data_IF_460362109597
#
_entry.id   IF_460362109597
#
_cell.length_a   1.000
_cell.length_b   1.000
_cell.length_c   1.000
_cell.angle_alpha   90.00
_cell.angle_beta   90.00
_cell.angle_gamma   90.00
#
_symmetry.space_group_name_H-M   'P 1'
#
loop_
_entity.id
_entity.type
_entity.pdbx_description
1 polymer ?
#
# COMPACT_ATOMS: atom_id res chain seq x y z
N UNK A 1 7.51 24.72 -1.14
CA UNK A 1 7.49 23.93 -0.60
C UNK A 1 7.61 22.55 -0.60
N UNK A 2 8.40 21.79 -0.02
CA UNK A 2 8.56 20.40 -0.02
C UNK A 2 7.15 19.64 0.65
N UNK A 3 5.89 19.08 -0.02
CA UNK A 3 5.51 18.61 0.23
C UNK A 3 5.51 17.20 1.48
N UNK A 4 4.69 17.36 2.82
CA UNK A 4 5.01 16.40 3.75
C UNK A 4 4.23 15.31 4.13
N UNK A 5 4.37 14.31 4.00
CA UNK A 5 3.68 12.92 3.96
C UNK A 5 3.53 11.88 5.16
N UNK A 6 2.46 12.34 5.60
CA UNK A 6 2.37 11.29 6.81
C UNK A 6 2.03 9.54 7.00
N UNK A 7 2.68 9.12 6.93
CA UNK A 7 2.54 7.50 6.82
C UNK A 7 1.78 6.76 7.25
N UNK A 8 0.71 6.42 8.36
CA UNK A 8 0.16 5.48 9.20
C UNK A 8 0.04 4.12 9.32
N UNK A 9 0.35 3.23 8.81
CA UNK A 9 0.50 2.13 8.90
C UNK A 9 -0.37 0.79 9.97
N UNK A 10 -0.39 -0.24 9.78
CA UNK A 10 -1.82 -0.67 11.00
C UNK A 10 -1.37 -0.55 12.61
N UNK A 11 -1.48 -0.42 13.52
CA UNK A 11 -1.08 0.23 15.05
C UNK A 11 -0.78 -1.42 15.79
N UNK A 12 -0.74 -1.71 16.70
CA UNK A 12 -0.70 -2.81 17.71
C UNK A 12 -1.35 -2.72 18.83
N UNK A 13 -2.21 -3.46 19.18
CA UNK A 13 -2.15 -5.43 18.66
C UNK A 13 -3.18 -4.89 16.87
N UNK A 14 -3.21 -5.58 15.94
CA UNK A 14 -3.82 -5.83 15.13
C UNK A 14 -5.21 -6.20 15.36
N UNK A 15 -6.39 -5.64 14.89
CA UNK A 15 -7.64 -6.04 15.29
C UNK A 15 -7.97 -7.53 14.74
N UNK A 16 -7.50 -7.57 13.30
CA UNK A 16 -7.75 -9.31 12.73
C UNK A 16 -6.77 -10.09 12.97
N UNK A 17 -6.90 -11.10 12.54
CA UNK A 17 -5.86 -12.95 13.30
C UNK A 17 -5.07 -12.37 11.65
N UNK A 18 -4.22 -13.21 12.15
CA UNK A 18 -2.94 -13.24 11.18
C UNK A 18 -3.37 -13.34 10.23
N UNK A 19 -2.61 -13.23 9.02
CA UNK A 19 -2.50 -13.63 7.27
C UNK A 19 -3.09 -15.05 6.96
N UNK A 20 -3.80 -15.25 5.98
CA UNK A 20 -3.57 -16.65 5.96
C UNK A 20 -3.07 -17.18 5.77
N UNK A 21 -2.58 -18.71 5.91
CA UNK A 21 -1.33 -19.33 5.77
C UNK A 21 -0.34 -18.93 6.68
N UNK A 22 -0.18 -17.80 7.40
CA UNK A 22 1.16 -17.51 7.69
C UNK A 22 1.01 -17.06 8.85
N UNK A 23 0.79 -18.01 10.22
CA UNK A 23 0.40 -17.95 11.36
C UNK A 23 0.46 -17.27 12.53
N UNK A 24 1.61 -16.32 12.09
CA UNK A 24 2.54 -15.25 13.15
C UNK A 24 2.67 -13.92 12.50
N UNK A 25 2.17 -13.98 11.46
CA UNK A 25 2.27 -12.37 10.46
C UNK A 25 0.68 -12.23 10.82
N UNK A 26 1.31 -10.66 10.86
CA UNK A 26 0.22 -10.13 10.91
C UNK A 26 -0.23 -8.78 10.48
N UNK A 27 -1.41 -8.20 10.16
CA UNK A 27 -1.21 -7.16 9.27
C UNK A 27 -0.35 -5.61 9.74
N UNK A 28 -0.23 -5.59 11.09
CA UNK A 28 1.00 -4.31 11.56
C UNK A 28 2.42 -4.65 11.00
N UNK A 29 2.45 -6.01 11.18
CA UNK A 29 4.04 -6.56 10.35
C UNK A 29 4.06 -6.08 9.00
N UNK A 30 3.30 -6.24 8.45
CA UNK A 30 3.47 -6.61 6.33
C UNK A 30 3.41 -4.84 6.43
N UNK A 31 2.63 -4.01 6.98
CA UNK A 31 1.84 -2.64 6.71
C UNK A 31 2.99 -1.61 6.77
N UNK A 32 3.42 -2.16 8.13
CA UNK A 32 5.20 -1.35 8.58
C UNK A 32 6.21 -1.24 7.63
N UNK A 33 6.56 -2.75 7.04
CA UNK A 33 7.30 -3.15 6.43
C UNK A 33 6.97 -2.63 5.06
N UNK A 34 6.03 -2.35 4.41
CA UNK A 34 5.52 -1.53 3.22
C UNK A 34 5.61 0.26 3.58
N UNK A 35 5.61 0.43 4.92
CA UNK A 35 5.26 2.04 5.01
C UNK A 35 6.79 2.62 5.01
N UNK A 36 7.78 1.64 5.66
CA UNK A 36 8.90 1.77 5.30
C UNK A 36 10.02 1.77 3.75
N UNK A 37 9.36 1.28 3.08
CA UNK A 37 9.56 1.06 1.77
C UNK A 37 9.39 2.10 1.18
N UNK A 38 7.68 2.40 1.28
CA UNK A 38 7.20 3.32 0.79
C UNK A 38 7.82 5.05 0.94
N UNK A 39 8.28 5.16 2.76
CA UNK A 39 9.08 5.82 3.03
C UNK A 39 10.27 6.53 2.42
N UNK A 40 11.12 5.34 1.80
CA UNK A 40 12.31 5.18 0.97
C UNK A 40 12.33 5.84 -0.20
N UNK A 41 11.35 5.08 -0.84
CA UNK A 41 10.62 5.88 -2.23
C UNK A 41 10.08 7.38 -2.22
N UNK A 42 9.42 7.80 -1.43
CA UNK A 42 9.10 9.24 -1.57
C UNK A 42 10.35 9.85 -0.75
N UNK A 43 11.24 9.89 0.00
CA UNK A 43 11.99 10.67 0.46
C UNK A 43 12.89 10.78 -1.17
N UNK A 44 12.94 9.59 -2.03
CA UNK A 44 13.81 9.46 -3.37
C UNK A 44 13.15 10.60 -4.21
N UNK A 45 11.66 10.70 -4.08
CA UNK A 45 11.04 11.58 -5.04
C UNK A 45 10.91 13.13 -4.00
N UNK A 46 11.96 13.31 -3.46
CA UNK A 46 11.53 14.94 -2.79
C UNK A 46 10.57 15.01 -1.99
N UNK A 47 9.75 13.65 -1.30
CA UNK A 47 9.02 14.74 -0.18
C UNK A 47 10.02 14.80 1.03
N UNK A 48 8.89 15.29 2.18
CA UNK A 48 9.29 14.93 3.35
C UNK A 48 8.38 14.04 3.54
N UNK A 49 8.88 13.27 5.17
CA UNK A 49 7.54 11.80 4.90
C UNK A 49 8.59 11.60 6.66
N UNK A 50 7.32 11.35 7.73
CA UNK A 50 6.72 10.76 8.55
C UNK A 50 6.22 9.53 8.54
N UNK A 51 6.65 8.72 9.47
CA UNK A 51 6.03 7.54 9.88
C UNK A 51 5.07 7.04 10.83
N UNK A 52 4.15 7.08 11.23
CA UNK A 52 3.10 7.29 13.13
C UNK A 52 4.10 5.23 13.47
N UNK A 53 4.24 5.86 14.76
CA UNK A 53 4.84 4.97 15.85
C UNK A 53 3.68 3.60 15.90
N UNK A 54 3.89 2.10 15.40
CA UNK A 54 3.02 1.26 15.71
C UNK A 54 2.57 1.15 16.89
N UNK A 55 3.09 2.03 18.54
CA UNK A 55 2.60 2.07 19.94
C UNK A 55 1.40 2.93 20.01
N UNK A 56 1.34 3.83 18.81
CA UNK A 56 0.45 5.12 19.14
C UNK A 56 -0.97 4.68 18.54
N UNK A 57 -1.93 4.89 19.61
CA UNK A 57 -3.53 4.45 18.91
C UNK A 57 -3.80 6.11 17.81
N UNK A 58 -5.07 5.97 17.27
CA UNK A 58 -5.16 6.67 16.16
C UNK A 58 -5.61 7.96 16.27
N UNK A 59 -6.11 8.47 17.34
CA UNK A 59 -5.98 9.72 18.01
C UNK A 59 -4.55 10.47 17.79
N UNK A 60 -3.68 9.72 18.42
CA UNK A 60 -2.58 10.19 19.04
C UNK A 60 -1.53 10.72 17.34
N UNK A 61 -1.66 9.84 16.15
CA UNK A 61 -1.08 9.68 14.90
C UNK A 61 -1.68 10.78 14.21
N UNK A 62 -2.95 11.19 14.12
CA UNK A 62 -3.92 12.46 13.52
C UNK A 62 -3.56 13.70 14.29
N UNK A 63 -3.31 13.63 15.51
CA UNK A 63 -2.50 14.72 16.16
C UNK A 63 -1.41 15.14 15.78
N UNK A 64 -0.68 13.74 16.01
CA UNK A 64 0.79 14.08 15.40
C UNK A 64 0.76 14.95 13.97
N UNK A 65 -0.06 14.23 13.05
CA UNK A 65 0.17 14.77 11.52
C UNK A 65 -0.48 15.86 11.25
N UNK A 66 -1.46 16.39 11.95
CA UNK A 66 -2.08 17.87 12.24
C UNK A 66 -0.48 18.74 12.65
N UNK A 67 0.06 18.64 14.02
CA UNK A 67 1.05 19.10 14.61
C UNK A 67 2.17 19.37 13.53
N UNK A 68 2.61 18.64 12.97
CA UNK A 68 3.53 18.42 12.02
C UNK A 68 3.36 19.18 10.64
N UNK A 69 2.06 19.27 10.37
CA UNK A 69 1.33 20.33 8.97
C UNK A 69 1.67 19.16 8.11
N UNK A 70 1.29 17.89 7.84
CA UNK A 70 1.31 17.11 6.87
C UNK A 70 0.60 17.23 5.63
N UNK A 71 0.77 17.45 4.74
CA UNK A 71 -0.31 17.72 3.30
C UNK A 71 -0.94 16.89 2.77
N UNK A 72 -0.91 15.26 2.93
CA UNK A 72 -0.73 14.33 2.72
C UNK A 72 -1.09 12.93 4.42
N UNK A 73 -2.29 12.51 4.14
CA UNK A 73 -2.40 11.14 5.46
C UNK A 73 -2.45 10.02 4.46
N UNK A 74 -1.77 9.22 4.59
CA UNK A 74 -1.35 7.95 4.08
C UNK A 74 -1.36 6.89 5.01
N UNK A 75 -2.86 6.44 5.70
CA UNK A 75 -2.99 4.93 6.25
C UNK A 75 -2.70 3.54 5.45
N UNK A 76 -1.82 2.51 5.56
CA UNK A 76 -1.87 1.53 5.08
C UNK A 76 -2.22 0.29 5.56
N UNK A 77 -3.48 -0.15 5.04
CA UNK A 77 -4.14 -1.29 5.86
C UNK A 77 -4.07 -2.52 4.84
N UNK A 78 -4.66 -3.50 5.11
CA UNK A 78 -5.06 -4.82 4.49
C UNK A 78 -6.47 -5.17 4.91
N UNK A 79 -7.38 -5.46 4.12
CA UNK A 79 -8.57 -5.83 4.46
C UNK A 79 -8.98 -6.87 5.49
N UNK A 80 -9.82 -7.66 5.56
CA UNK A 80 -10.17 -8.88 5.71
C UNK A 80 -11.88 -9.15 5.63
N UNK A 81 -12.26 -10.25 5.16
CA UNK A 81 -13.98 -10.16 4.85
C UNK A 81 -14.42 -11.59 6.72
N UNK A 82 -13.80 -12.13 6.79
CA UNK A 82 -13.63 -12.71 7.86
C UNK A 82 -12.82 -12.98 8.87
N UNK A 83 -12.85 -13.48 9.68
CA UNK A 83 -11.88 -13.71 11.01
C UNK A 83 -10.97 -15.08 10.61
N UNK A 84 -9.93 -14.88 10.63
CA UNK A 84 -8.93 -15.97 10.60
C UNK A 84 -9.07 -16.70 11.75
N UNK A 85 -8.89 -18.45 11.50
CA UNK A 85 -8.24 -18.79 10.75
C UNK A 85 -8.78 -19.34 9.58
N UNK A 86 -10.31 -19.20 9.07
CA UNK A 86 -11.29 -19.17 8.07
C UNK A 86 -10.66 -18.73 6.61
N UNK A 87 -10.74 -18.97 5.86
CA UNK A 87 -10.33 -18.60 4.42
C UNK A 87 -11.52 -17.58 3.60
N UNK A 88 -10.83 -16.40 3.54
CA UNK A 88 -12.43 -15.42 2.95
C UNK A 88 -12.11 -15.59 1.27
N UNK A 89 -13.11 -15.23 0.63
CA UNK A 89 -13.45 -15.45 -0.13
C UNK A 89 -13.37 -14.15 -1.37
N UNK A 90 -13.02 -12.64 -0.49
CA UNK A 90 -13.17 -11.43 -0.89
C UNK A 90 -11.44 -11.42 -1.44
N UNK A 91 -11.49 -10.42 -1.99
CA UNK A 91 -9.91 -10.24 -3.13
C UNK A 91 -9.94 -9.11 -3.37
N UNK A 92 -8.85 -8.40 -3.77
CA UNK A 92 -8.46 -7.28 -4.20
C UNK A 92 -8.16 -5.87 -3.68
N UNK A 93 -7.58 -4.98 -4.25
CA UNK A 93 -6.90 -3.53 -3.68
C UNK A 93 -8.49 -2.73 -3.75
N UNK A 94 -8.95 -2.20 -2.83
CA UNK A 94 -9.60 -1.10 -2.60
C UNK A 94 -8.96 0.27 -2.28
N UNK A 95 -9.74 1.27 -2.45
CA UNK A 95 -8.68 2.73 -1.68
C UNK A 95 -10.55 3.86 -1.56
N UNK A 96 -10.05 4.06 -0.02
CA UNK A 96 -11.43 4.48 0.37
C UNK A 96 -11.26 6.26 0.26
N UNK A 97 -12.04 6.86 0.28
CA UNK A 97 -12.12 8.44 0.15
C UNK A 97 -13.39 9.02 0.72
N UNK A 98 -12.95 10.07 1.40
CA UNK A 98 -14.03 11.26 2.14
C UNK A 98 -14.79 11.58 1.06
N UNK A 99 -15.63 11.59 1.28
CA UNK A 99 -16.62 12.98 0.53
C UNK A 99 -17.09 12.46 -0.37
N UNK A 100 -17.13 13.29 -1.71
CA UNK A 100 -18.35 12.65 -2.51
C UNK A 100 -17.55 11.95 -4.09
N UNK A 101 -18.38 11.55 -4.30
CA UNK A 101 -17.30 11.12 -6.30
C UNK A 101 -16.95 12.21 -6.80
N UNK A 102 -15.85 11.84 -7.48
CA UNK A 102 -15.14 13.27 -8.22
C UNK A 102 -15.29 14.46 -7.21
N UNK A 103 -14.88 14.42 -5.98
CA UNK A 103 -14.19 15.08 -5.45
C UNK A 103 -12.68 15.26 -5.15
N UNK A 104 -12.36 16.30 -4.34
CA UNK A 104 -10.61 15.70 -3.99
C UNK A 104 -10.00 14.32 -3.38
N UNK A 105 -10.26 14.23 -2.29
CA UNK A 105 -10.17 12.49 -2.07
C UNK A 105 -10.52 11.66 -3.25
N UNK A 106 -11.35 11.56 -3.38
CA UNK A 106 -11.68 10.61 -4.68
C UNK A 106 -10.71 10.33 -5.85
N UNK A 107 -10.45 11.86 -6.55
CA UNK A 107 -9.56 11.47 -7.13
C UNK A 107 -7.39 10.97 -6.84
N UNK A 108 -7.80 11.72 -5.80
CA UNK A 108 -6.23 11.11 -5.19
C UNK A 108 -6.40 9.51 -4.63
N UNK A 109 -7.36 9.25 -4.41
CA UNK A 109 -7.45 7.82 -4.11
C UNK A 109 -7.81 7.00 -5.74
N UNK A 110 -8.34 7.69 -6.24
CA UNK A 110 -8.39 6.97 -7.96
C UNK A 110 -7.18 6.52 -8.29
N UNK A 111 -5.69 7.96 -8.27
CA UNK A 111 -4.53 7.60 -8.88
C UNK A 111 -3.69 6.81 -7.65
N UNK A 112 -4.23 6.55 -7.11
CA UNK A 112 -3.60 5.12 -5.95
C UNK A 112 -3.99 3.75 -6.48
N UNK A 113 -5.34 3.78 -6.69
CA UNK A 113 -5.56 2.82 -7.10
C UNK A 113 -5.38 2.09 -7.98
N UNK A 114 -5.29 2.93 -9.33
CA UNK A 114 -4.59 2.61 -10.80
C UNK A 114 -3.26 2.36 -10.61
N UNK A 115 -2.51 2.89 -9.88
CA UNK A 115 -1.33 1.96 -9.47
C UNK A 115 -1.01 1.23 -8.95
N UNK A 116 -2.10 0.82 -8.04
CA UNK A 116 -1.84 -0.57 -7.57
C UNK A 116 -2.39 -1.73 -8.51
N UNK A 117 -3.56 -1.09 -8.91
CA UNK A 117 -3.83 -2.17 -10.12
C UNK A 117 -3.24 -2.32 -11.04
N UNK A 118 -1.89 -1.78 -11.36
CA UNK A 118 -0.75 -2.27 -12.36
C UNK A 118 0.19 -3.15 -12.17
N UNK A 119 -0.13 -3.75 -10.56
CA UNK A 119 0.71 -4.54 -9.68
C UNK A 119 0.00 -5.62 -9.96
N UNK A 120 -0.89 -5.60 -9.25
CA UNK A 120 -2.04 -6.42 -8.25
C UNK A 120 -2.32 -7.48 -9.69
N UNK A 121 -2.35 -9.00 -9.85
CA UNK A 121 -2.20 -9.95 -10.43
C UNK A 121 -3.57 -10.23 -11.36
N UNK A 122 -4.58 -9.74 -10.83
CA UNK A 122 -5.85 -10.12 -11.05
C UNK A 122 -6.66 -8.96 -12.01
N UNK A 123 -7.07 -8.95 -13.03
CA UNK A 123 -7.77 -7.54 -13.63
C UNK A 123 -8.87 -7.16 -12.81
N UNK A 124 -9.72 -7.58 -12.14
CA UNK A 124 -10.28 -6.97 -10.70
C UNK A 124 -10.32 -6.86 -9.80
N UNK A 125 -9.87 -5.23 -9.44
CA UNK A 125 -9.86 -5.15 -7.82
C UNK A 125 -11.35 -4.06 -7.88
N UNK A 126 -11.62 -3.75 -6.45
CA UNK A 126 -12.79 -3.48 -5.66
C UNK A 126 -13.27 -1.79 -6.16
N UNK A 127 -11.93 -0.98 -6.58
CA UNK A 127 -12.35 0.52 -6.88
C UNK A 127 -12.01 1.51 -6.19
N UNK A 128 -12.47 2.30 -6.12
CA UNK A 128 -12.47 3.69 -5.08
C UNK A 128 -13.76 3.56 -4.50
N UNK A 129 -13.66 3.24 -3.16
CA UNK A 129 -15.45 3.50 -2.37
C UNK A 129 -15.13 4.62 -1.59
N UNK A 130 -16.28 5.14 -0.96
CA UNK A 130 -16.60 6.04 -0.02
C UNK A 130 -16.26 5.81 1.74
N UNK A 131 -15.82 6.29 2.25
CA UNK A 131 -16.09 5.98 3.58
C UNK A 131 -15.90 7.31 4.38
N UNK A 132 -17.41 7.24 5.57
CA UNK A 132 -16.93 8.56 6.06
C UNK A 132 -16.69 8.25 7.53
N UNK A 133 -16.65 7.25 8.06
CA UNK A 133 -16.62 6.42 9.30
C UNK A 133 -15.40 6.63 9.60
N UNK A 134 -14.50 5.56 9.21
CA UNK A 134 -13.15 5.62 9.85
C UNK A 134 -12.19 6.95 10.02
N UNK A 135 -11.94 6.48 11.62
CA UNK A 135 -11.20 8.18 11.81
C UNK A 135 -10.15 8.47 11.27
N UNK A 136 -8.92 7.75 10.69
CA UNK A 136 -8.28 8.31 9.99
C UNK A 136 -8.60 8.82 8.51
N UNK A 137 -9.91 8.77 8.30
CA UNK A 137 -10.35 9.56 7.24
C UNK A 137 -11.03 11.06 7.34
N UNK A 138 -12.08 10.70 8.63
CA UNK A 138 -13.11 11.89 8.26
C UNK A 138 -12.06 12.66 9.81
N UNK A 139 -11.15 12.35 10.54
CA UNK A 139 -11.18 13.38 11.61
C UNK A 139 -9.16 14.19 10.80
N UNK A 140 -8.64 13.78 9.49
CA UNK A 140 -7.48 14.26 9.02
C UNK A 140 -8.18 15.17 8.29
N UNK A 141 -7.51 16.76 8.67
CA UNK A 141 -7.91 17.94 7.94
C UNK A 141 -7.26 18.26 6.60
N UNK A 142 -6.35 17.38 6.73
CA UNK A 142 -5.65 17.35 5.01
C UNK A 142 -6.07 16.16 4.51
N UNK A 143 -5.74 15.96 3.13
CA UNK A 143 -6.09 15.11 2.11
C UNK A 143 -5.65 13.53 2.69
N UNK A 144 -6.70 12.95 2.97
CA UNK A 144 -6.22 11.38 3.36
C UNK A 144 -6.89 10.67 1.97
N UNK A 145 -5.98 9.35 1.75
CA UNK A 145 -6.22 8.17 1.24
C UNK A 145 -5.93 7.16 1.40
N UNK A 146 -6.69 6.57 1.67
CA UNK A 146 -6.76 4.95 2.51
C UNK A 146 -6.62 3.74 2.21
N UNK A 147 -5.51 3.26 1.24
CA UNK A 147 -5.90 2.23 0.55
C UNK A 147 -5.78 0.55 1.48
N UNK A 148 -6.90 -0.46 1.07
CA UNK A 148 -7.01 -1.34 1.38
C UNK A 148 -6.20 -2.52 1.03
N UNK A 149 -4.99 -2.72 0.66
CA UNK A 149 -3.86 -3.34 -0.30
C UNK A 149 -4.57 -4.56 -1.14
N UNK A 150 -5.12 -5.63 -0.14
CA UNK A 150 -5.78 -6.94 -0.50
C UNK A 150 -6.24 -7.12 0.79
N UNK A 151 -6.76 -8.27 0.61
CA UNK A 151 -7.47 -9.15 1.79
C UNK A 151 -6.57 -9.92 2.22
N UNK A 152 -6.05 -9.91 3.68
CA UNK A 152 -5.09 -10.59 4.19
C UNK A 152 -6.05 -12.21 4.98
N UNK A 153 -6.68 -12.19 4.56
CA UNK A 153 -7.89 -14.07 4.73
C UNK A 153 -7.80 -14.45 3.94
N UNK A 154 -7.40 -13.74 2.87
CA UNK A 154 -7.57 -14.91 1.55
C UNK A 154 -6.06 -15.05 1.16
N UNK A 155 -6.28 -16.41 0.74
CA UNK A 155 -4.81 -16.80 0.88
C UNK A 155 -3.66 -16.46 -0.55
N UNK A 156 -4.50 -15.91 -1.50
CA UNK A 156 -3.63 -15.78 -2.59
C UNK A 156 -2.79 -14.48 -2.93
N UNK A 157 -4.41 -13.42 -1.96
CA UNK A 157 -4.20 -11.69 -1.64
C UNK A 157 -2.79 -11.82 -0.66
N UNK A 158 -2.94 -13.15 0.22
CA UNK A 158 -2.16 -12.76 1.54
C UNK A 158 -0.77 -13.11 1.26
N UNK A 159 -0.16 -14.44 0.23
CA UNK A 159 0.93 -14.35 -0.53
C UNK A 159 1.22 -13.15 -1.22
N UNK A 160 0.52 -12.58 -2.48
CA UNK A 160 0.92 -11.66 -3.07
C UNK A 160 1.46 -10.22 -2.08
N UNK A 161 0.30 -9.81 -0.91
CA UNK A 161 1.25 -9.03 0.01
C UNK A 161 2.23 -9.33 0.59
N UNK A 162 2.45 -10.59 0.75
CA UNK A 162 3.93 -10.87 1.59
C UNK A 162 4.92 -10.88 0.42
N UNK A 163 5.31 -11.14 -1.03
CA UNK A 163 6.05 -11.20 -1.52
C UNK A 163 6.26 -9.82 -2.46
N UNK A 164 5.15 -8.68 -2.47
CA UNK A 164 5.14 -7.65 -3.53
C UNK A 164 5.04 -6.35 -2.41
N UNK A 165 5.73 -6.41 -1.47
CA UNK A 165 5.88 -5.08 -0.56
C UNK A 165 6.49 -3.85 -1.20
N UNK A 166 7.66 -4.61 -1.55
CA UNK A 166 8.43 -3.52 -2.65
C UNK A 166 7.55 -2.46 -3.93
N UNK A 167 7.08 -3.45 -4.49
CA UNK A 167 6.42 -3.42 -5.94
C UNK A 167 5.25 -2.64 -5.49
N UNK A 168 4.64 -2.66 -4.45
CA UNK A 168 3.36 -2.23 -3.49
C UNK A 168 3.65 -0.83 -3.10
N UNK A 169 4.62 -0.74 -2.34
CA UNK A 169 5.52 0.14 -2.28
C UNK A 169 5.47 1.40 -3.08
N UNK A 170 6.46 1.28 -4.11
CA UNK A 170 6.40 1.58 -5.41
C UNK A 170 5.30 2.30 -5.64
N UNK A 171 4.21 1.71 -5.96
CA UNK A 171 3.01 1.79 -6.43
C UNK A 171 1.96 3.12 -5.80
N UNK A 172 2.04 3.34 -4.74
CA UNK A 172 1.69 3.77 -3.21
C UNK A 172 2.83 5.21 -3.49
N UNK A 173 3.83 5.22 -3.69
CA UNK A 173 5.03 6.42 -4.28
C UNK A 173 4.25 6.71 -5.44
N UNK A 174 4.26 6.60 -6.48
CA UNK A 174 3.80 7.17 -8.12
C UNK A 174 2.06 7.55 -7.58
N UNK A 175 0.91 7.08 -6.94
CA UNK A 175 0.18 7.45 -6.82
C UNK A 175 0.22 8.97 -5.99
N UNK A 176 0.98 9.02 -5.29
CA UNK A 176 1.30 10.69 -4.04
C UNK A 176 1.85 11.04 -5.34
N UNK A 177 3.36 10.37 -5.75
CA UNK A 177 3.54 11.97 -7.13
C UNK A 177 3.03 11.76 -8.08
N UNK A 178 1.82 11.26 -8.55
CA UNK A 178 0.85 11.83 -9.48
C UNK A 178 0.16 12.82 -8.64
N UNK A 179 -0.55 12.74 -7.74
CA UNK A 179 -1.08 13.69 -7.17
C UNK A 179 -0.72 15.01 -6.77
N UNK A 180 0.80 15.13 -6.35
CA UNK A 180 1.52 16.40 -6.46
C UNK A 180 1.98 16.58 -7.67
N UNK A 181 2.04 16.16 -8.49
CA UNK A 181 2.51 16.81 -10.06
C UNK A 181 4.34 16.41 -10.32
N UNK A 182 4.80 15.61 -9.08
CA UNK A 182 6.38 15.38 -8.81
C UNK A 182 6.76 14.27 -9.52
N UNK A 183 7.91 14.28 -10.63
CA UNK A 183 8.13 13.19 -11.66
C UNK A 183 8.18 12.32 -10.17
N UNK A 184 8.01 10.70 -10.82
CA UNK A 184 8.63 10.05 -9.76
C UNK A 184 9.65 9.16 -10.41
N UNK A 185 10.59 9.04 -9.66
CA UNK A 185 12.20 8.62 -9.51
C UNK A 185 12.20 7.05 -9.14
N UNK A 186 12.42 6.07 -9.91
CA UNK A 186 12.32 4.72 -9.91
C UNK A 186 13.33 4.63 -8.25
N UNK A 187 13.34 3.11 -8.16
CA UNK A 187 14.80 3.23 -7.18
C UNK A 187 16.10 2.79 -7.87
N UNK A 188 17.53 3.32 -7.50
CA UNK A 188 18.38 2.91 -8.72
C UNK A 188 18.53 1.38 -8.53
N UNK A 189 18.53 0.45 -9.51
CA UNK A 189 19.21 -1.16 -9.44
C UNK A 189 20.64 -1.28 -9.67
N UNK A 190 21.82 -1.78 -8.53
CA UNK A 190 22.87 -1.80 -8.82
C UNK A 190 22.86 -2.38 -10.12
N UNK A 191 23.99 -2.34 -10.93
CA UNK A 191 24.35 -2.69 -12.29
C UNK A 191 23.86 -4.40 -12.12
N UNK A 192 24.68 -4.54 -11.43
CA UNK A 192 25.17 -6.51 -11.04
C UNK A 192 23.41 -7.04 -10.79
N UNK A 193 23.03 -6.18 -10.00
CA UNK A 193 21.47 -6.73 -9.72
C UNK A 193 20.58 -6.58 -10.58
N UNK A 194 20.85 -5.60 -11.98
CA UNK A 194 19.96 -5.74 -13.40
C UNK A 194 20.20 -6.42 -14.05
N UNK A 195 21.60 -7.24 -13.70
CA UNK A 195 21.88 -8.03 -14.95
C UNK A 195 21.90 -9.73 -14.36
N UNK A 196 21.71 -9.83 -13.01
CA UNK A 196 20.90 -10.85 -12.42
C UNK A 196 19.47 -11.05 -12.47
N UNK A 197 18.80 -9.86 -12.54
CA UNK A 197 17.35 -10.14 -12.71
C UNK A 197 17.31 -10.27 -13.98
N UNK A 198 18.11 -9.40 -15.11
CA UNK A 198 17.59 -9.85 -16.15
C UNK A 198 18.27 -11.77 -17.06
N UNK A 199 19.66 -11.87 -16.58
CA UNK A 199 19.79 -13.64 -16.53
C UNK A 199 18.73 -14.65 -16.03
N UNK A 200 17.59 -14.30 -14.65
CA UNK A 200 16.19 -14.74 -14.16
C UNK A 200 15.65 -15.02 -14.94
N UNK A 201 15.50 -13.59 -15.88
CA UNK A 201 14.18 -13.54 -16.68
C UNK A 201 14.49 -14.56 -17.95
N UNK A 202 15.71 -14.31 -18.66
CA UNK A 202 16.14 -15.25 -19.55
C UNK A 202 16.03 -17.04 -19.57
N UNK A 203 16.40 -17.13 -17.99
CA UNK A 203 16.15 -18.44 -17.34
C UNK A 203 14.63 -19.04 -17.43
N UNK A 204 13.94 -17.87 -16.83
CA UNK A 204 13.01 -18.37 -17.10
C UNK A 204 12.08 -18.55 -17.99
N UNK A 205 12.10 -17.65 -19.21
CA UNK A 205 11.68 -17.90 -20.33
C UNK A 205 12.11 -19.27 -20.61
N UNK A 206 13.43 -19.58 -21.03
CA UNK A 206 13.98 -20.99 -21.36
C UNK A 206 13.28 -22.22 -20.60
N UNK A 207 13.08 -22.26 -19.67
CA UNK A 207 12.09 -23.03 -19.17
C UNK A 207 10.74 -23.13 -19.35
N UNK A 208 9.85 -22.20 -19.37
CA UNK A 208 9.35 -22.05 -20.13
C UNK A 208 8.85 -22.34 -21.90
N UNK A 209 9.61 -22.27 -22.63
CA UNK A 209 10.00 -22.62 -23.69
C UNK A 209 10.13 -24.24 -24.03
N UNK A 210 10.93 -24.96 -23.20
CA UNK A 210 11.20 -26.05 -22.97
C UNK A 210 10.30 -26.79 -22.06
N UNK A 211 9.58 -26.57 -21.45
CA UNK A 211 8.58 -26.89 -20.94
C UNK A 211 7.25 -27.22 -21.70
N UNK A 212 6.92 -26.07 -22.43
CA UNK A 212 5.73 -26.32 -23.54
C UNK A 212 6.29 -27.27 -24.91
N UNK A 213 7.30 -28.07 -24.86
CA UNK A 213 7.97 -28.64 -26.19
C UNK A 213 7.92 -30.16 -25.81
N UNK A 214 7.28 -30.37 -24.49
CA UNK A 214 7.49 -31.26 -23.76
C UNK A 214 5.59 -32.23 -23.12
#
# INVERSE_FOLDING_TARGET
>A
MTPKIYLSPERRPAPHGPYFGYPNLYEHDVTTAIARKTAEALNRCNFMVKIASPADDLRARVREAISWQADYYLPIHTNAATATPKEGTARGPEVLAYGQKDGKSWRACQMTYEELMKIYPAKTGRGVRQNTTFYEINSTPMLSVYPELAFHDNGADARWLVENQQPIAEALTRGVCRWFGVSYLPPQIDPWQQKYLSLRQSLQALLEEYSAQI
#
